data_IF_817236089454
#
_entry.id   IF_817236089454
#
_cell.length_a   1.000
_cell.length_b   1.000
_cell.length_c   1.000
_cell.angle_alpha   90.00
_cell.angle_beta   90.00
_cell.angle_gamma   90.00
#
_symmetry.space_group_name_H-M   'P 1'
#
loop_
_entity.id
_entity.type
_entity.pdbx_description
1 polymer ?
#
# COMPACT_ATOMS: atom_id res chain seq x y z
N UNK A 1 1.83 20.58 11.22
CA UNK A 1 1.30 19.60 10.12
C UNK A 1 1.99 17.63 10.57
N UNK A 2 0.87 17.06 11.21
CA UNK A 2 0.31 16.15 11.83
C UNK A 2 1.59 15.24 10.53
N UNK A 3 2.66 14.27 11.12
CA UNK A 3 2.84 13.29 10.81
C UNK A 3 2.09 11.84 10.05
N UNK A 4 2.16 11.97 8.33
CA UNK A 4 1.76 10.94 7.90
C UNK A 4 2.08 9.98 7.99
N UNK A 5 2.53 9.28 9.22
CA UNK A 5 3.56 8.06 9.85
C UNK A 5 2.05 6.84 8.90
N UNK A 6 2.26 6.02 7.99
CA UNK A 6 1.96 4.99 7.95
C UNK A 6 0.55 4.86 7.40
N UNK A 7 0.66 4.99 5.96
CA UNK A 7 -0.91 4.27 5.38
C UNK A 7 -0.56 3.11 5.31
N UNK A 8 -1.43 2.89 6.58
CA UNK A 8 -1.73 0.85 6.77
C UNK A 8 -2.07 0.55 5.43
N UNK A 9 -2.01 0.01 3.92
CA UNK A 9 -2.49 -0.80 3.42
C UNK A 9 -2.15 -2.83 4.25
N UNK A 10 -1.13 -2.39 4.87
CA UNK A 10 -0.82 -4.11 4.98
C UNK A 10 -1.56 -4.58 6.30
N UNK A 11 -1.93 -3.53 7.31
CA UNK A 11 -2.83 -3.68 8.38
C UNK A 11 -4.79 -4.13 7.72
N UNK A 12 -5.30 -3.11 6.80
CA UNK A 12 -6.25 -3.59 6.44
C UNK A 12 -5.90 -4.47 5.40
N UNK A 13 -4.87 -5.14 4.62
CA UNK A 13 -4.75 -6.33 3.87
C UNK A 13 -4.72 -7.86 5.20
N UNK A 14 -4.13 -7.42 5.96
CA UNK A 14 -4.52 -8.53 7.28
C UNK A 14 -5.89 -8.64 7.51
N UNK A 15 -6.20 -7.76 7.97
CA UNK A 15 -7.83 -7.79 8.47
C UNK A 15 -8.86 -8.27 7.17
N UNK A 16 -8.80 -7.67 6.20
CA UNK A 16 -9.46 -8.40 5.06
C UNK A 16 -9.10 -9.83 4.97
N UNK A 17 -8.16 -10.44 5.34
CA UNK A 17 -7.90 -12.06 4.82
C UNK A 17 -8.14 -12.21 6.00
N UNK A 18 -8.53 -12.11 6.79
CA UNK A 18 -9.35 -12.81 8.48
C UNK A 18 -10.93 -12.59 8.42
N UNK A 19 -11.11 -11.66 7.90
CA UNK A 19 -12.53 -11.53 7.75
C UNK A 19 -12.88 -12.29 6.51
N UNK A 20 -12.42 -12.18 5.32
CA UNK A 20 -12.67 -13.11 4.03
C UNK A 20 -12.62 -14.34 4.88
N UNK A 21 -11.91 -14.82 5.39
CA UNK A 21 -11.48 -16.62 5.93
C UNK A 21 -12.97 -16.86 6.43
N UNK A 22 -13.38 -16.11 7.82
CA UNK A 22 -14.35 -15.93 8.32
C UNK A 22 -16.06 -16.45 7.27
N UNK A 23 -16.05 -15.14 6.43
CA UNK A 23 -17.71 -15.61 5.69
C UNK A 23 -17.39 -16.88 4.59
N UNK A 24 -15.89 -16.95 4.13
CA UNK A 24 -15.74 -18.19 3.55
C UNK A 24 -16.29 -19.19 3.89
N UNK A 25 -15.89 -19.51 5.30
CA UNK A 25 -16.04 -20.61 6.18
C UNK A 25 -17.37 -20.81 6.53
N UNK A 26 -18.45 -19.56 6.54
CA UNK A 26 -19.68 -19.62 7.03
C UNK A 26 -20.47 -19.67 5.63
N UNK A 27 -20.11 -19.64 4.71
CA UNK A 27 -20.80 -20.26 3.29
C UNK A 27 -20.13 -21.77 3.15
N UNK A 28 -19.17 -21.98 3.38
CA UNK A 28 -19.22 -23.29 3.24
C UNK A 28 -19.89 -24.74 4.41
N UNK A 29 -20.19 -23.90 5.48
CA UNK A 29 -20.83 -24.39 6.62
C UNK A 29 -22.10 -24.01 7.23
N UNK A 30 -22.79 -23.40 5.96
CA UNK A 30 -24.20 -23.00 6.10
C UNK A 30 -24.76 -24.49 5.86
N UNK A 31 -26.01 -23.71 6.94
CA UNK A 31 -27.23 -25.28 6.80
C UNK A 31 -28.58 -24.34 7.29
N UNK A 32 -29.61 -25.04 6.27
CA UNK A 32 -30.71 -24.67 6.32
C UNK A 32 -31.99 -25.28 7.21
N UNK A 33 -32.46 -24.41 7.88
CA UNK A 33 -32.85 -23.17 8.55
C UNK A 33 -31.99 -22.42 8.66
N UNK A 34 -31.26 -20.96 8.73
CA UNK A 34 -30.35 -20.37 9.45
C UNK A 34 -30.70 -19.83 10.84
N UNK A 35 -29.58 -20.22 12.13
CA UNK A 35 -29.61 -19.53 13.33
C UNK A 35 -29.36 -18.35 13.25
N UNK A 36 -30.42 -17.28 13.80
CA UNK A 36 -30.35 -15.57 13.40
C UNK A 36 -29.05 -15.22 13.76
N UNK A 37 -28.51 -15.96 15.11
CA UNK A 37 -27.10 -14.96 15.52
C UNK A 37 -26.30 -15.09 14.93
N UNK A 38 -25.86 -15.97 13.97
CA UNK A 38 -25.28 -16.67 13.11
C UNK A 38 -25.45 -15.25 11.61
N UNK A 39 -26.38 -15.69 11.69
CA UNK A 39 -27.01 -14.46 10.32
C UNK A 39 -26.53 -12.71 10.90
N UNK A 40 -26.69 -12.56 12.08
CA UNK A 40 -26.10 -11.27 12.53
C UNK A 40 -24.53 -10.76 12.89
N UNK A 41 -23.56 -12.14 12.90
CA UNK A 41 -22.88 -12.01 12.78
C UNK A 41 -21.89 -11.85 11.31
N UNK A 42 -22.85 -12.24 10.16
CA UNK A 42 -22.37 -12.37 8.79
C UNK A 42 -22.65 -11.51 8.64
N UNK A 43 -23.65 -10.89 8.92
CA UNK A 43 -23.84 -9.44 8.25
C UNK A 43 -22.89 -8.42 8.95
N UNK A 44 -22.37 -8.57 10.28
CA UNK A 44 -21.51 -7.58 10.69
C UNK A 44 -19.80 -7.85 10.21
N UNK A 45 -19.87 -8.72 9.76
CA UNK A 45 -18.28 -9.50 9.35
C UNK A 45 -18.27 -8.55 7.35
N UNK A 46 -19.45 -9.18 6.87
CA UNK A 46 -19.65 -8.37 5.31
C UNK A 46 -19.89 -6.73 5.90
N UNK A 47 -20.47 -5.69 6.70
CA UNK A 47 -19.56 -4.43 6.94
C UNK A 47 -18.12 -4.24 7.50
N UNK A 48 -17.98 -4.89 8.21
CA UNK A 48 -16.37 -5.07 7.97
C UNK A 48 -15.66 -4.85 7.15
N UNK A 49 -15.94 -5.66 6.26
CA UNK A 49 -15.15 -6.34 4.98
C UNK A 49 -15.47 -4.76 4.04
N UNK A 50 -16.57 -4.34 3.62
CA UNK A 50 -16.84 -2.91 3.07
C UNK A 50 -15.88 -2.04 3.43
N UNK A 51 -16.39 -1.90 4.96
CA UNK A 51 -15.04 -0.72 5.86
C UNK A 51 -13.61 -1.05 5.54
N UNK A 52 -12.91 -2.17 5.31
CA UNK A 52 -11.73 -2.58 5.17
C UNK A 52 -11.45 -2.23 3.67
N UNK A 53 -12.51 -2.47 2.48
CA UNK A 53 -12.37 -2.17 1.09
C UNK A 53 -12.57 -0.45 1.36
N UNK A 54 -13.48 -0.13 1.69
CA UNK A 54 -13.05 1.75 1.61
C UNK A 54 -11.91 2.28 2.03
N UNK A 55 -11.21 1.83 2.68
CA UNK A 55 -9.76 2.47 4.25
C UNK A 55 -8.95 2.38 2.48
N UNK A 56 -8.83 0.74 2.26
CA UNK A 56 -7.73 0.41 1.47
C UNK A 56 -7.92 1.38 -0.11
N UNK A 57 -8.72 1.42 -0.68
CA UNK A 57 -9.23 2.82 -1.42
C UNK A 57 -8.05 3.87 -1.41
N UNK A 58 -9.06 4.49 -0.77
CA UNK A 58 -8.39 5.46 0.37
C UNK A 58 -7.00 5.75 0.69
N UNK A 59 -6.04 4.28 0.76
CA UNK A 59 -4.97 4.33 1.31
C UNK A 59 -4.15 4.36 -0.39
N UNK A 60 -4.49 4.02 -1.66
CA UNK A 60 -3.59 3.67 -2.58
C UNK A 60 -3.39 5.07 -2.99
N UNK A 61 -4.24 6.46 -2.93
CA UNK A 61 -3.40 7.31 -3.58
C UNK A 61 -2.48 7.81 -3.12
N UNK A 62 -2.37 7.79 -1.58
CA UNK A 62 -1.31 8.42 -0.73
C UNK A 62 0.18 7.75 -0.67
N UNK A 63 -0.33 6.06 -1.02
CA UNK A 63 0.73 5.03 -1.34
C UNK A 63 1.30 6.13 -2.72
N UNK A 64 0.31 5.75 -3.86
CA UNK A 64 1.05 6.10 -5.03
C UNK A 64 2.14 7.53 -5.10
N UNK A 65 1.48 8.56 -4.01
CA UNK A 65 2.34 9.40 -3.90
C UNK A 65 3.67 9.47 -3.48
N UNK A 66 3.86 8.65 -1.95
CA UNK A 66 4.59 8.52 -1.80
C UNK A 66 5.81 7.65 -2.82
N UNK A 67 5.77 6.43 -3.90
CA UNK A 67 6.05 6.17 -4.44
C UNK A 67 6.65 6.92 -5.52
N UNK A 68 6.05 7.50 -6.05
CA UNK A 68 6.87 9.04 -6.83
C UNK A 68 7.61 9.70 -6.05
N UNK A 69 7.50 9.97 -4.95
CA UNK A 69 8.40 10.98 -4.23
C UNK A 69 9.64 10.58 -4.26
N UNK A 70 9.47 9.08 -4.39
CA UNK A 70 10.98 8.01 -3.69
C UNK A 70 11.51 7.81 -4.92
N UNK A 71 10.95 7.73 -6.09
CA UNK A 71 11.38 7.52 -7.54
C UNK A 71 12.06 8.84 -8.20
N UNK A 72 11.11 10.08 -7.73
CA UNK A 72 12.45 10.92 -8.09
C UNK A 72 13.24 11.47 -7.26
N UNK A 73 13.18 10.69 -6.05
CA UNK A 73 14.55 11.11 -5.53
C UNK A 73 15.28 10.62 -6.22
N UNK A 74 15.09 9.32 -6.10
CA UNK A 74 15.89 8.27 -7.03
C UNK A 74 16.75 8.90 -8.14
N UNK A 75 15.68 9.39 -8.98
CA UNK A 75 16.47 9.80 -10.04
C UNK A 75 17.10 11.13 -10.53
N UNK A 76 16.51 11.47 -9.52
CA UNK A 76 17.26 13.04 -9.10
C UNK A 76 18.70 12.87 -8.74
N UNK A 77 18.92 12.24 -7.68
CA UNK A 77 20.14 11.50 -7.01
C UNK A 77 21.36 10.85 -8.14
N UNK A 78 20.85 10.00 -8.83
CA UNK A 78 21.47 9.73 -10.13
C UNK A 78 21.57 10.73 -10.99
N UNK A 79 20.96 11.43 -11.25
CA UNK A 79 21.13 12.66 -12.35
C UNK A 79 22.23 13.70 -11.59
N UNK A 80 22.61 14.18 -10.14
CA UNK A 80 23.49 14.63 -9.26
C UNK A 80 24.71 14.03 -9.90
N UNK A 81 25.01 12.70 -9.20
CA UNK A 81 25.88 11.65 -9.87
C UNK A 81 26.66 11.76 -10.98
N UNK A 82 25.78 11.54 -11.69
CA UNK A 82 25.95 11.61 -13.20
C UNK A 82 26.68 13.25 -13.64
N UNK A 83 25.90 14.01 -12.88
CA UNK A 83 26.68 15.61 -13.11
C UNK A 83 28.48 15.36 -12.59
N UNK A 84 28.64 15.04 -11.48
CA UNK A 84 29.52 15.37 -10.71
C UNK A 84 30.73 14.80 -11.31
N UNK A 85 30.51 13.24 -12.09
CA UNK A 85 31.10 12.37 -12.24
C UNK A 85 31.71 12.86 -14.05
N UNK A 86 31.03 13.50 -14.44
CA UNK A 86 30.99 14.26 -15.85
C UNK A 86 32.38 15.40 -15.85
N UNK A 87 31.89 16.52 -14.44
CA UNK A 87 32.84 17.39 -13.91
C UNK A 87 34.00 16.88 -13.60
N UNK A 88 34.43 15.72 -12.64
CA UNK A 88 35.65 15.28 -12.72
C UNK A 88 36.16 14.69 -14.42
N UNK A 89 35.63 13.87 -15.19
CA UNK A 89 35.88 13.86 -16.25
C UNK A 89 36.58 14.89 -17.55
N UNK A 90 35.92 15.97 -17.30
CA UNK A 90 36.42 17.42 -17.52
C UNK A 90 37.65 17.81 -17.28
N UNK A 91 37.52 17.89 -15.67
CA UNK A 91 39.07 18.27 -14.83
C UNK A 91 40.06 17.26 -15.24
N UNK A 92 40.21 15.93 -15.59
CA UNK A 92 40.99 15.13 -16.11
C UNK A 92 41.25 15.01 -17.09
N UNK A 93 40.94 15.77 -18.36
CA UNK A 93 41.51 15.74 -19.90
C UNK A 93 42.71 16.22 -19.35
N UNK A 94 44.08 16.00 -20.17
CA UNK A 94 45.07 16.90 -20.04
C UNK A 94 45.05 17.53 -20.86
N UNK A 95 45.68 19.02 -21.08
CA UNK A 95 45.14 19.99 -22.10
C UNK A 95 46.38 19.65 -23.30
N UNK A 96 46.85 19.73 -24.65
CA UNK A 96 47.53 19.35 -25.30
C UNK A 96 48.18 20.15 -25.92
N UNK A 97 49.73 20.10 -25.54
CA UNK A 97 50.40 21.36 -25.89
C UNK A 97 50.61 21.45 -27.21
#
# INVERSE_FOLDING_TARGET
KEKKGTTGLLDEMQKMEKVAQNLVDFAENFQFPPEEEKLEEVAAQVAEMAEICRKMEEGLAPLQQQIREVFHRIVRSRAEVLDVLDQIGKMSTPVPY
#
